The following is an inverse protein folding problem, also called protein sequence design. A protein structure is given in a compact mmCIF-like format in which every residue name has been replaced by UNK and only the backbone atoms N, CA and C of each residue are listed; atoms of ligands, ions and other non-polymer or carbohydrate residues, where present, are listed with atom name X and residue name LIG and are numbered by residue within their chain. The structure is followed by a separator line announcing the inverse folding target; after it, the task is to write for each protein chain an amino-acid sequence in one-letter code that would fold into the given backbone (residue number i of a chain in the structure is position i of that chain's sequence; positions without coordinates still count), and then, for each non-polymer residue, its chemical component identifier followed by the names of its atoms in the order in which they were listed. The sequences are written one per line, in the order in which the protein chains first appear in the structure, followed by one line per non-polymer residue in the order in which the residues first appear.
data_IF_118433219891
#
_entry.id   IF_118433219891
#
_cell.length_a   1.000
_cell.length_b   1.000
_cell.length_c   1.000
_cell.angle_alpha   90.00
_cell.angle_beta   90.00
_cell.angle_gamma   90.00
#
_symmetry.space_group_name_H-M   'P 1'
#
loop_
_entity.id
_entity.type
_entity.pdbx_description
1 polymer ?
#
# COMPACT_ATOMS: atom_id res chain seq x y z
N UNK A 1 20.19 7.36 12.23
CA UNK A 1 19.25 7.90 12.76
C UNK A 1 18.75 8.75 12.13
N UNK A 2 17.27 8.74 11.26
CA UNK A 2 16.60 9.82 10.17
C UNK A 2 15.92 10.63 11.41
N UNK A 3 16.36 11.61 10.77
CA UNK A 3 14.83 12.90 11.75
C UNK A 3 13.60 12.34 11.92
N UNK A 4 12.90 12.79 12.98
CA UNK A 4 11.59 11.91 13.49
C UNK A 4 10.53 12.45 11.86
N UNK A 5 10.89 13.73 11.81
CA UNK A 5 10.12 14.31 10.82
C UNK A 5 10.25 13.82 9.03
N UNK A 6 11.41 13.20 8.92
CA UNK A 6 11.83 12.21 7.62
C UNK A 6 11.26 10.82 8.14
N UNK A 7 11.44 10.14 9.07
CA UNK A 7 10.64 8.66 9.09
C UNK A 7 8.95 9.25 8.86
N UNK A 8 8.43 9.91 9.90
CA UNK A 8 7.05 9.97 9.04
C UNK A 8 7.02 10.32 7.62
N UNK A 9 7.22 11.04 7.23
CA UNK A 9 7.59 11.12 5.65
C UNK A 9 7.59 10.04 5.14
N UNK A 10 8.83 9.08 5.24
CA UNK A 10 9.32 7.91 4.50
C UNK A 10 7.93 7.20 5.18
N UNK A 11 7.40 6.74 5.49
CA UNK A 11 6.73 6.06 6.28
C UNK A 11 5.29 5.82 6.09
N UNK A 12 4.93 7.42 5.72
CA UNK A 12 3.46 7.48 4.87
C UNK A 12 3.34 7.73 3.65
N UNK A 13 4.98 7.88 2.54
CA UNK A 13 5.28 7.29 1.52
C UNK A 13 5.01 5.94 0.82
N UNK A 14 5.61 5.29 1.91
CA UNK A 14 5.85 3.39 1.98
C UNK A 14 4.29 2.89 2.22
N UNK A 15 3.29 3.82 2.65
CA UNK A 15 1.70 3.02 2.89
C UNK A 15 0.88 3.61 2.10
N UNK A 16 1.51 4.86 0.98
CA UNK A 16 0.42 5.17 0.12
C UNK A 16 1.05 4.76 -1.52
N UNK A 17 2.60 4.35 -1.86
CA UNK A 17 2.93 4.03 -2.35
C UNK A 17 2.44 2.73 -3.37
N UNK A 18 2.41 1.64 -2.28
CA UNK A 18 1.95 0.36 -2.41
C UNK A 18 0.63 -0.29 -3.37
N UNK A 19 -0.49 1.12 -3.00
CA UNK A 19 -1.67 1.03 -3.34
C UNK A 19 -1.83 1.45 -4.82
N UNK A 20 -0.72 2.25 -5.70
CA UNK A 20 -1.13 2.92 -6.91
C UNK A 20 0.25 2.91 -7.26
N UNK A 21 1.23 3.15 -6.48
CA UNK A 21 2.61 4.36 -7.15
C UNK A 21 3.65 3.28 -7.68
N UNK A 22 4.09 2.24 -7.10
CA UNK A 22 5.18 1.66 -6.95
C UNK A 22 6.90 1.75 -7.00
N UNK A 23 6.64 2.93 -6.53
CA UNK A 23 8.25 4.02 -6.37
C UNK A 23 8.76 3.28 -4.90
N UNK A 24 10.05 3.09 -5.27
CA UNK A 24 10.75 2.52 -3.63
C UNK A 24 11.20 3.44 -3.39
N UNK A 25 11.01 4.22 -2.08
CA UNK A 25 11.53 5.42 -1.15
C UNK A 25 12.58 4.60 -0.63
N UNK A 26 12.50 3.38 -0.20
CA UNK A 26 13.31 2.59 0.82
C UNK A 26 13.26 1.31 0.32
N UNK A 27 14.71 0.79 0.67
CA UNK A 27 15.12 -0.65 0.06
C UNK A 27 13.82 -1.83 0.80
N UNK A 28 12.99 -2.27 0.23
CA UNK A 28 12.06 -3.20 0.09
C UNK A 28 12.92 -4.39 0.51
N UNK A 29 14.10 -5.00 -0.08
CA UNK A 29 14.85 -6.45 0.18
C UNK A 29 14.99 -6.00 1.69
N UNK A 30 15.26 -5.38 2.52
CA UNK A 30 15.44 -5.17 3.45
C UNK A 30 14.64 -4.88 4.65
N UNK A 31 13.24 -5.15 4.20
CA UNK A 31 12.07 -4.56 4.82
C UNK A 31 11.72 -6.11 5.75
N UNK A 32 11.33 -6.44 6.79
CA UNK A 32 10.76 -7.51 7.20
C UNK A 32 9.64 -8.18 6.65
N UNK A 33 9.92 -10.22 6.93
CA UNK A 33 8.51 -10.10 6.17
C UNK A 33 7.61 -10.13 6.73
N UNK A 34 6.84 -9.17 7.63
CA UNK A 34 5.68 -9.41 8.16
C UNK A 34 5.06 -8.26 7.77
N UNK A 35 5.91 -7.02 7.73
CA UNK A 35 5.75 -5.59 6.82
C UNK A 35 5.52 -5.89 5.04
N UNK A 36 6.33 -6.77 4.94
CA UNK A 36 6.03 -7.11 3.07
C UNK A 36 4.72 -8.44 2.82
N UNK A 37 4.41 -8.85 4.10
CA UNK A 37 2.96 -9.17 3.77
C UNK A 37 1.76 -8.06 4.14
N UNK A 38 1.83 -7.19 4.73
CA UNK A 38 0.91 -6.72 4.75
C UNK A 38 0.80 -5.49 3.30
N UNK A 39 2.31 -5.36 2.77
CA UNK A 39 2.78 -4.28 1.31
C UNK A 39 1.85 -5.35 0.73
N UNK A 40 1.86 -6.80 0.09
CA UNK A 40 1.45 -7.44 -0.85
C UNK A 40 -0.39 -7.29 -0.59
N UNK A 41 -0.79 -7.28 0.93
CA UNK A 41 -2.42 -7.26 1.06
C UNK A 41 -2.66 -5.64 0.44
N UNK A 42 -1.58 -4.31 1.07
CA UNK A 42 -2.33 -3.39 0.33
C UNK A 42 -2.47 -2.84 -1.20
N UNK A 43 -1.69 -4.01 -1.75
CA UNK A 43 -1.32 -3.79 -3.45
C UNK A 43 -2.49 -4.78 -3.90
N UNK A 44 -3.32 -5.59 -3.32
CA UNK A 44 -4.26 -6.47 -3.71
C UNK A 44 -5.34 -5.25 -3.53
N UNK A 45 -5.43 -5.13 -2.11
CA UNK A 45 -6.81 -3.74 -2.07
C UNK A 45 -6.53 -2.55 -2.52
N UNK A 46 -6.35 -2.43 -4.08
CA UNK A 46 -5.90 -1.49 -4.81
C UNK A 46 -6.68 -0.14 -4.38
N UNK A 47 -6.95 0.55 -5.65
CA UNK A 47 -7.40 1.96 -6.15
C UNK A 47 -8.87 2.25 -5.93
N UNK A 48 -9.38 2.74 -5.62
CA UNK A 48 -10.54 3.15 -5.61
C UNK A 48 -11.52 2.85 -7.53
N UNK A 49 -12.55 2.90 -7.71
CA UNK A 49 -13.05 2.34 -8.87
C UNK A 49 -13.07 4.08 -9.91
N UNK A 50 -12.72 3.99 -11.19
CA UNK A 50 -12.37 5.15 -11.79
C UNK A 50 -11.41 5.76 -11.50
N UNK A 51 -10.25 4.91 -10.45
CA UNK A 51 -8.82 5.58 -10.61
C UNK A 51 -7.98 4.73 -11.29
N UNK A 52 -6.34 4.83 -12.22
CA UNK A 52 -5.29 4.32 -12.48
C UNK A 52 -4.86 3.14 -11.64
N UNK A 53 -4.77 3.36 -10.72
CA UNK A 53 -4.35 1.82 -9.58
C UNK A 53 -4.70 0.33 -10.00
N UNK A 54 -4.04 -0.46 -10.34
CA UNK A 54 -4.17 -1.77 -10.55
C UNK A 54 -4.97 -2.74 -8.71
N UNK A 55 -5.12 -3.41 -9.02
CA UNK A 55 -5.69 -4.80 -7.57
C UNK A 55 -7.20 -4.78 -7.98
N UNK A 56 -7.95 -5.46 -6.63
CA UNK A 56 -9.25 -5.08 -6.66
C UNK A 56 -9.50 -3.74 -6.21
N UNK A 57 -10.28 -3.48 -6.44
CA UNK A 57 -11.21 -2.44 -6.58
C UNK A 57 -11.83 -2.08 -5.31
N UNK A 58 -11.25 -0.65 -4.39
CA UNK A 58 -11.86 -0.78 -2.94
C UNK A 58 -13.73 -0.89 -2.78
N UNK A 59 -14.40 -0.38 -4.41
CA UNK A 59 -16.04 -0.97 -4.08
C UNK A 59 -16.41 -2.20 -4.18
N UNK A 60 -15.23 -2.72 -5.15
CA UNK A 60 -15.18 -4.36 -5.40
C UNK A 60 -15.10 -5.17 -3.84
N UNK A 61 -14.08 -5.02 -3.38
CA UNK A 61 -13.99 -5.28 -1.49
C UNK A 61 -14.94 -5.20 -1.15
N UNK A 62 -15.78 -3.82 -0.80
CA UNK A 62 -16.85 -3.73 -0.03
C UNK A 62 -17.89 -4.15 -0.26
N UNK A 63 -18.36 -4.30 -2.19
CA UNK A 63 -19.53 -5.19 -2.38
C UNK A 63 -19.39 -6.47 -1.83
N UNK A 64 -18.23 -7.27 -2.26
CA UNK A 64 -17.93 -9.12 -1.82
C UNK A 64 -18.56 -8.61 -0.09
N UNK A 65 -17.70 -7.90 0.97
CA UNK A 65 -17.99 -7.70 2.07
C UNK A 65 -19.43 -7.58 2.77
N UNK A 66 -19.99 -6.63 1.83
CA UNK A 66 -21.62 -6.86 2.55
C UNK A 66 -22.74 -7.26 1.76
N UNK A 67 -22.08 -8.17 0.66
CA UNK A 67 -23.17 -9.17 0.10
C UNK A 67 -22.84 -10.90 0.73
N UNK A 68 -21.97 -11.07 0.76
CA UNK A 68 -21.00 -12.33 2.08
C UNK A 68 -22.01 -11.90 2.85
#
# INVERSE_FOLDING_TARGET
NKPVATKIISTFFQAVTPRTAGFNSLPIGEMRDSTLFFIIILMFIGASPSSTGGGIKTTTFTTILATV
#
